data_IF_984834548007
#
_entry.id   IF_984834548007
#
_cell.length_a   1.000
_cell.length_b   1.000
_cell.length_c   1.000
_cell.angle_alpha   90.00
_cell.angle_beta   90.00
_cell.angle_gamma   90.00
#
_symmetry.space_group_name_H-M   'P 1'
#
loop_
_entity.id
_entity.type
_entity.pdbx_description
1 polymer ?
#
# COMPACT_ATOMS: atom_id res chain seq x y z
N UNK A 1 -20.57 -49.49 43.58
CA UNK A 1 -19.48 -49.18 43.33
C UNK A 1 -19.25 -49.36 41.58
N UNK A 2 -18.36 -48.39 41.23
CA UNK A 2 -17.47 -48.23 39.86
C UNK A 2 -18.65 -47.66 39.16
N UNK A 3 -18.38 -45.73 38.98
CA UNK A 3 -18.13 -44.90 37.83
C UNK A 3 -17.79 -45.79 36.92
N UNK A 4 -18.47 -45.14 35.34
CA UNK A 4 -17.93 -44.52 33.98
C UNK A 4 -18.35 -43.86 33.53
N UNK A 5 -17.74 -42.33 33.76
CA UNK A 5 -17.38 -41.28 32.68
C UNK A 5 -16.51 -41.17 32.01
N UNK A 6 -17.26 -40.71 30.06
CA UNK A 6 -16.20 -40.51 29.18
C UNK A 6 -17.05 -39.68 28.04
N UNK A 7 -16.45 -38.48 28.47
CA UNK A 7 -15.85 -37.57 27.95
C UNK A 7 -16.65 -37.46 26.41
N UNK A 8 -17.57 -36.06 26.22
CA UNK A 8 -17.60 -35.64 25.15
C UNK A 8 -16.69 -35.08 24.57
N UNK A 9 -16.33 -35.74 23.34
CA UNK A 9 -14.97 -34.94 22.19
C UNK A 9 -15.61 -33.54 21.66
N UNK A 10 -15.72 -32.63 22.35
CA UNK A 10 -15.89 -30.68 21.90
C UNK A 10 -14.83 -31.21 21.30
N UNK A 11 -15.00 -31.87 19.84
CA UNK A 11 -13.84 -31.33 18.28
C UNK A 11 -13.85 -29.74 18.59
N UNK A 12 -12.43 -29.09 19.48
CA UNK A 12 -12.62 -27.58 18.85
C UNK A 12 -11.90 -27.56 16.89
N UNK A 13 -13.07 -26.86 16.64
CA UNK A 13 -12.48 -26.74 15.15
C UNK A 13 -11.59 -25.29 15.67
N UNK A 14 -10.20 -25.77 15.43
CA UNK A 14 -9.37 -24.37 15.23
C UNK A 14 -9.74 -24.12 13.83
N UNK A 15 -10.33 -23.37 13.75
CA UNK A 15 -10.57 -22.43 12.56
C UNK A 15 -9.48 -22.05 12.31
N UNK A 16 -8.75 -21.82 11.20
CA UNK A 16 -7.28 -21.41 10.24
C UNK A 16 -8.48 -19.91 10.43
N UNK A 17 -7.09 -18.93 11.16
CA UNK A 17 -7.65 -17.84 11.16
C UNK A 17 -7.56 -17.56 9.81
N UNK A 18 -8.12 -16.92 9.17
CA UNK A 18 -8.17 -16.46 7.55
C UNK A 18 -6.69 -15.54 7.28
N UNK A 19 -5.61 -15.89 7.19
CA UNK A 19 -4.35 -15.73 6.49
C UNK A 19 -5.07 -14.79 5.49
N UNK A 20 -5.68 -13.76 5.73
CA UNK A 20 -5.98 -13.22 4.02
C UNK A 20 -4.57 -13.14 3.62
N UNK A 21 -3.79 -13.39 3.00
CA UNK A 21 -2.50 -13.34 2.30
C UNK A 21 -2.57 -11.65 1.66
N UNK A 22 -2.32 -10.86 2.25
CA UNK A 22 -2.77 -9.11 2.09
C UNK A 22 -1.69 -9.36 0.51
N UNK A 23 -3.12 -9.13 -0.56
CA UNK A 23 -2.49 -9.17 -1.91
C UNK A 23 -1.58 -7.80 -2.16
N UNK A 24 -0.71 -7.44 -2.17
CA UNK A 24 0.23 -6.57 -2.24
C UNK A 24 0.41 -5.97 -3.84
N UNK A 25 0.07 -6.87 -4.55
CA UNK A 25 0.35 -6.71 -6.16
C UNK A 25 -1.14 -5.84 -6.80
N UNK A 26 -2.16 -6.25 -6.06
CA UNK A 26 -3.53 -5.52 -6.60
C UNK A 26 -3.74 -4.50 -6.03
N UNK A 27 -2.92 -3.59 -5.51
CA UNK A 27 -3.00 -2.29 -4.99
C UNK A 27 -1.87 -1.19 -5.67
N UNK A 28 -0.72 -1.96 -5.93
CA UNK A 28 0.05 -1.87 -7.31
C UNK A 28 0.23 -1.75 -8.40
N UNK A 29 -0.62 -3.24 -8.84
CA UNK A 29 -0.85 -3.26 -9.73
C UNK A 29 -2.37 -2.21 -10.58
N UNK A 30 -2.91 -1.88 -9.43
CA UNK A 30 -4.10 -0.95 -9.55
C UNK A 30 -3.87 0.44 -10.05
N UNK A 31 -2.41 0.80 -9.05
CA UNK A 31 -1.65 2.18 -9.57
C UNK A 31 -1.14 2.26 -11.06
N UNK A 32 -0.56 0.95 -10.87
CA UNK A 32 0.11 1.35 -12.61
C UNK A 32 -0.82 0.78 -13.51
N UNK A 33 -1.89 -0.19 -13.63
CA UNK A 33 -3.33 0.48 -14.63
C UNK A 33 -3.28 2.08 -14.65
N UNK A 34 -3.78 2.78 -13.14
CA UNK A 34 -4.03 4.17 -13.85
C UNK A 34 -2.90 4.66 -14.31
N UNK A 35 -1.45 4.76 -13.93
CA UNK A 35 -1.03 5.80 -14.64
C UNK A 35 -0.12 5.14 -16.05
N UNK A 36 -0.31 4.04 -16.50
CA UNK A 36 -0.10 3.85 -18.05
C UNK A 36 -1.75 4.12 -18.37
N UNK A 37 -2.93 4.53 -17.75
CA UNK A 37 -3.87 5.12 -18.34
C UNK A 37 -3.82 6.63 -18.54
N UNK A 38 -3.10 6.86 -18.06
CA UNK A 38 -3.24 8.60 -17.42
C UNK A 38 -1.95 9.38 -17.98
N UNK A 39 -0.79 8.47 -17.78
CA UNK A 39 0.33 9.32 -17.94
C UNK A 39 1.27 7.94 -18.86
N UNK A 40 1.21 7.44 -19.83
CA UNK A 40 1.92 6.00 -20.67
C UNK A 40 3.54 6.75 -20.61
N UNK A 41 3.85 7.69 -20.60
CA UNK A 41 5.53 8.65 -21.43
C UNK A 41 5.97 8.72 -19.54
N UNK A 42 5.47 8.77 -18.63
CA UNK A 42 6.05 8.85 -17.21
C UNK A 42 6.62 7.50 -16.72
N UNK A 43 6.72 6.12 -17.27
CA UNK A 43 6.71 5.10 -16.90
C UNK A 43 7.06 4.96 -15.59
N UNK A 44 5.66 5.50 -14.15
CA UNK A 44 5.37 5.40 -12.82
C UNK A 44 5.81 3.69 -12.52
N UNK A 45 5.51 2.75 -13.01
CA UNK A 45 5.91 1.74 -12.87
C UNK A 45 7.24 1.05 -12.20
N UNK A 46 8.31 1.76 -12.90
CA UNK A 46 9.84 1.98 -12.76
C UNK A 46 10.15 2.75 -11.48
N UNK A 47 9.20 3.15 -10.63
CA UNK A 47 9.18 3.95 -9.10
C UNK A 47 10.36 3.14 -8.58
N UNK A 48 12.06 3.07 -7.88
CA UNK A 48 11.93 2.52 -6.71
C UNK A 48 11.78 2.69 -5.36
N UNK A 49 11.92 2.13 -4.34
CA UNK A 49 11.61 2.32 -2.92
C UNK A 49 12.11 4.22 -2.90
N UNK A 50 13.02 4.60 -2.47
CA UNK A 50 13.49 6.03 -2.36
C UNK A 50 12.49 7.07 -3.13
N UNK A 51 12.18 6.61 -4.17
CA UNK A 51 11.66 7.67 -5.16
C UNK A 51 9.92 7.59 -5.14
N UNK A 52 9.19 6.85 -4.12
CA UNK A 52 8.43 6.12 -4.07
C UNK A 52 7.93 7.40 -2.98
N UNK A 53 9.22 7.02 -1.81
CA UNK A 53 9.17 7.81 -0.44
C UNK A 53 9.09 9.38 -0.76
N UNK A 54 10.12 9.78 -2.21
CA UNK A 54 9.64 11.07 -2.54
C UNK A 54 8.55 11.94 -3.07
N UNK A 55 8.23 10.83 -3.95
CA UNK A 55 6.73 11.15 -4.27
C UNK A 55 5.46 11.42 -2.60
N UNK A 56 5.28 10.39 -1.94
CA UNK A 56 4.59 10.44 -0.83
C UNK A 56 5.13 11.79 -0.23
N UNK A 57 6.36 12.29 0.18
CA UNK A 57 6.63 13.39 0.80
C UNK A 57 6.63 14.94 0.15
N UNK A 58 6.06 14.42 -1.48
CA UNK A 58 5.56 15.86 -2.43
C UNK A 58 4.20 15.65 -2.04
N UNK A 59 3.29 14.71 -1.93
CA UNK A 59 1.86 14.34 -2.09
C UNK A 59 1.10 14.37 -0.45
N UNK A 60 1.89 14.17 0.64
CA UNK A 60 0.93 14.33 2.07
C UNK A 60 1.00 15.62 2.30
N UNK A 61 1.67 16.17 2.30
CA UNK A 61 2.09 17.79 2.96
C UNK A 61 0.74 18.38 2.29
N UNK A 62 0.21 18.57 1.02
CA UNK A 62 -1.00 18.84 0.81
C UNK A 62 -2.07 18.78 1.69
N UNK A 63 -2.19 17.76 2.40
CA UNK A 63 -3.42 17.68 3.32
C UNK A 63 -3.38 17.89 4.89
N UNK A 64 -4.43 18.33 5.53
CA UNK A 64 -4.55 18.60 7.14
C UNK A 64 -3.92 17.39 7.64
N UNK A 65 -3.44 17.82 8.84
CA UNK A 65 -2.90 17.01 9.84
C UNK A 65 -3.68 15.56 9.99
N UNK A 66 -5.35 15.89 10.11
CA UNK A 66 -5.84 14.69 10.71
C UNK A 66 -6.18 13.72 9.43
N UNK A 67 -5.95 14.33 8.22
CA UNK A 67 -5.84 13.20 6.68
C UNK A 67 -4.59 12.44 6.86
N UNK A 68 -4.05 13.03 7.29
CA UNK A 68 -1.98 12.50 7.07
C UNK A 68 -2.68 11.04 8.31
N UNK A 69 -2.97 11.95 9.60
CA UNK A 69 -3.32 10.81 10.93
C UNK A 69 -4.36 9.66 10.65
N UNK A 70 -5.10 10.11 9.76
CA UNK A 70 -5.65 8.85 9.54
C UNK A 70 -5.13 7.88 8.31
N UNK A 71 -4.28 8.31 7.43
CA UNK A 71 -3.38 7.55 6.57
C UNK A 71 -2.63 6.76 7.41
N UNK A 72 -1.59 7.89 8.62
CA UNK A 72 -1.08 6.14 9.03
C UNK A 72 -1.78 5.58 10.30
N UNK A 73 -1.98 5.90 10.46
CA UNK A 73 -3.55 4.93 11.27
C UNK A 73 -3.80 3.44 10.71
N UNK A 74 -4.43 4.12 9.11
CA UNK A 74 -4.76 2.85 7.96
C UNK A 74 -3.63 2.15 8.09
N UNK A 75 -2.25 2.65 7.66
CA UNK A 75 -1.02 2.05 7.30
C UNK A 75 -0.23 0.87 8.23
N UNK A 76 -0.24 2.01 9.36
CA UNK A 76 0.22 0.88 10.55
C UNK A 76 1.33 0.10 10.73
N UNK A 77 2.35 0.28 10.11
CA UNK A 77 3.52 -0.61 9.22
C UNK A 77 4.10 -1.40 10.29
N UNK A 78 3.86 -1.50 11.86
CA UNK A 78 3.93 -2.04 12.93
C UNK A 78 3.07 -3.66 12.86
N UNK A 79 2.09 -3.31 12.88
CA UNK A 79 0.89 -3.96 12.46
C UNK A 79 0.67 -4.72 10.91
N UNK A 80 0.68 -4.12 10.05
CA UNK A 80 0.57 -4.25 8.82
C UNK A 80 1.59 -5.13 7.71
N UNK A 81 2.93 -4.34 8.21
CA UNK A 81 4.04 -4.89 7.36
C UNK A 81 5.20 -5.98 8.54
N UNK A 82 4.13 -6.51 9.88
CA UNK A 82 4.99 -7.20 10.55
C UNK A 82 5.25 -8.48 10.46
N UNK A 83 5.28 -9.10 8.52
CA UNK A 83 5.78 -10.32 8.71
C UNK A 83 7.00 -10.06 7.95
N UNK A 84 7.16 -9.11 7.07
CA UNK A 84 7.78 -8.69 6.48
C UNK A 84 9.59 -8.41 6.55
N UNK A 85 10.30 -9.43 6.12
CA UNK A 85 11.62 -9.16 6.56
C UNK A 85 12.94 -8.31 6.14
N UNK A 86 12.55 -8.41 4.96
CA UNK A 86 12.89 -7.00 3.49
C UNK A 86 11.97 -6.80 2.59
N UNK A 87 12.26 -6.15 2.45
CA UNK A 87 11.47 -5.43 1.06
C UNK A 87 10.56 -3.85 1.35
N UNK A 88 9.70 -3.19 0.19
CA UNK A 88 9.52 -2.50 0.04
C UNK A 88 7.62 -2.57 -0.70
N UNK A 89 7.58 -3.59 -0.76
CA UNK A 89 6.25 -3.89 -1.57
C UNK A 89 5.18 -3.29 -0.42
N UNK A 90 5.52 -3.78 0.91
CA UNK A 90 4.47 -3.66 1.85
C UNK A 90 4.05 -2.51 2.18
N UNK A 91 5.55 -1.59 2.31
CA UNK A 91 5.00 -0.29 2.99
C UNK A 91 4.20 0.15 1.06
N UNK A 92 4.54 0.17 0.77
CA UNK A 92 4.28 0.94 -0.57
C UNK A 92 2.80 0.50 -0.71
N UNK A 93 2.34 -0.65 -1.06
CA UNK A 93 0.58 -1.24 -0.93
C UNK A 93 0.17 -1.04 -0.12
N UNK A 94 0.59 -0.50 1.27
CA UNK A 94 -0.10 -0.01 2.50
C UNK A 94 -0.65 1.52 2.57
N UNK A 95 -0.14 2.13 1.67
CA UNK A 95 -0.10 3.53 1.45
C UNK A 95 -1.35 3.39 0.14
N UNK A 96 -0.84 2.58 -0.84
CA UNK A 96 -1.95 2.81 -1.91
C UNK A 96 -3.35 2.24 -1.30
N UNK A 97 -3.16 1.40 -0.74
CA UNK A 97 -4.70 0.79 -0.06
C UNK A 97 -5.08 1.95 1.02
N UNK A 98 -5.00 2.43 1.73
CA UNK A 98 -4.79 3.41 1.77
C UNK A 98 -5.54 4.95 1.60
N UNK A 99 -4.81 4.96 0.69
CA UNK A 99 -5.29 5.93 -0.46
C UNK A 99 -6.61 5.86 -1.37
N UNK A 100 -6.84 4.68 -1.29
CA UNK A 100 -7.96 3.51 -1.58
C UNK A 100 -9.26 3.84 -0.69
N UNK A 101 -8.58 3.38 0.42
CA UNK A 101 -9.60 3.39 1.48
C UNK A 101 -10.58 4.81 1.84
N UNK A 102 -9.16 5.90 1.55
CA UNK A 102 -10.09 7.07 2.06
C UNK A 102 -10.38 8.15 0.99
N UNK A 103 -10.31 7.46 -0.26
CA UNK A 103 -10.51 8.61 -1.72
C UNK A 103 -9.98 9.19 -2.31
N UNK A 104 -8.01 8.82 -1.57
CA UNK A 104 -7.05 9.68 -2.06
C UNK A 104 -6.44 8.80 -3.23
N UNK A 105 -6.74 7.83 -3.84
CA UNK A 105 -5.97 6.94 -4.79
C UNK A 105 -6.05 7.93 -6.04
N UNK A 106 -7.35 8.36 -7.04
CA UNK A 106 -7.05 8.79 -7.98
C UNK A 106 -6.19 10.41 -7.72
N UNK A 107 -6.13 11.04 -6.97
CA UNK A 107 -5.81 12.58 -6.38
C UNK A 107 -4.03 12.04 -6.58
N UNK A 108 -3.56 10.72 -5.67
CA UNK A 108 -2.29 10.19 -5.21
C UNK A 108 -1.76 9.93 -7.14
N UNK A 109 -2.40 9.27 -7.79
CA UNK A 109 -2.35 9.68 -9.47
C UNK A 109 -1.71 10.60 -10.24
N UNK A 110 -2.94 11.13 -10.22
CA UNK A 110 -3.00 12.40 -11.04
C UNK A 110 -1.71 13.25 -10.10
N UNK A 111 -1.41 13.20 -9.26
CA UNK A 111 -0.30 13.74 -8.62
C UNK A 111 1.13 12.98 -9.31
N UNK A 112 1.40 11.62 -8.63
CA UNK A 112 2.47 11.65 -9.95
C UNK A 112 2.96 11.48 -10.96
N UNK A 113 1.67 11.24 -11.85
CA UNK A 113 1.99 11.67 -13.20
C UNK A 113 2.45 13.30 -13.36
N UNK A 114 1.94 13.99 -12.72
CA UNK A 114 2.25 15.74 -13.03
C UNK A 114 3.15 15.71 -12.24
N UNK A 115 4.38 15.31 -11.20
CA UNK A 115 5.41 15.67 -10.44
C UNK A 115 6.45 14.94 -11.19
N UNK A 116 6.23 13.44 -11.44
CA UNK A 116 7.32 12.59 -11.94
C UNK A 116 7.52 12.04 -13.26
N UNK A 117 8.57 11.37 -13.85
CA UNK A 117 8.85 10.77 -14.50
C UNK A 117 10.19 9.95 -14.95
N UNK A 118 9.90 8.43 -14.97
CA UNK A 118 11.10 7.36 -14.91
C UNK A 118 11.56 7.16 -16.41
N UNK A 119 12.63 7.63 -16.82
CA UNK A 119 13.33 7.09 -18.05
C UNK A 119 13.42 5.65 -17.75
N UNK A 120 14.36 5.26 -16.83
CA UNK A 120 14.58 3.55 -16.83
C UNK A 120 14.15 3.29 -15.47
N UNK A 121 14.35 2.00 -15.15
CA UNK A 121 14.68 1.57 -13.73
C UNK A 121 15.62 2.77 -12.71
N UNK A 122 15.00 3.04 -11.84
CA UNK A 122 15.76 3.45 -10.76
C UNK A 122 16.40 4.93 -11.58
N UNK A 123 16.05 5.21 -12.77
CA UNK A 123 16.34 6.80 -13.26
C UNK A 123 14.99 7.38 -13.52
N UNK A 124 14.66 7.90 -12.19
CA UNK A 124 13.06 8.38 -12.26
C UNK A 124 13.76 9.95 -11.28
N UNK A 125 12.80 11.21 -12.02
CA UNK A 125 12.87 12.65 -11.40
C UNK A 125 12.02 12.98 -11.20
N UNK A 126 11.62 14.09 -10.03
CA UNK A 126 10.83 15.46 -10.17
C UNK A 126 10.67 15.94 -11.40
N UNK A 127 9.47 15.97 -11.75
CA UNK A 127 9.45 17.28 -12.98
C UNK A 127 9.28 18.70 -12.15
N UNK A 128 9.75 19.24 -13.41
CA UNK A 128 9.61 20.84 -13.17
C UNK A 128 8.25 21.49 -12.79
N UNK A 129 8.03 22.08 -11.66
CA UNK A 129 6.68 22.78 -11.50
C UNK A 129 5.82 23.22 -12.93
N UNK A 130 5.06 22.81 -12.80
CA UNK A 130 4.00 23.49 -14.58
C UNK A 130 3.88 25.13 -13.76
N UNK A 131 4.06 25.98 -14.53
CA UNK A 131 3.75 27.54 -13.83
C UNK A 131 2.33 27.13 -14.66
#
# INVERSE_FOLDING_TARGET
MKTIAAIAAFLLIFSPANTQTVDWSSAWGKYNADTHRLCPSQKLEDLSDGQYDDVLDGFLPAYPAAVRSRISTIVNYPKTCAAETAGFSCEFGAHLRSFQRIGLRHAFVAYSCRHWRCEEATLCKQLAPQR
#
